data_IF_953396700712
#
_entry.id   IF_953396700712
#
_cell.length_a   1.000
_cell.length_b   1.000
_cell.length_c   1.000
_cell.angle_alpha   90.00
_cell.angle_beta   90.00
_cell.angle_gamma   90.00
#
_symmetry.space_group_name_H-M   'P 1'
#
loop_
_entity.id
_entity.type
_entity.pdbx_description
1 polymer ?
#
# COMPACT_ATOMS: atom_id res chain seq x y z
N UNK A 1 -53.60 3.04 59.49
CA UNK A 1 -52.77 4.17 59.51
C UNK A 1 -51.73 2.90 58.91
N UNK A 2 -51.49 2.28 57.61
CA UNK A 2 -50.75 3.23 56.84
C UNK A 2 -49.37 3.59 57.17
N UNK A 3 -48.48 2.24 57.51
CA UNK A 3 -46.99 2.15 57.70
C UNK A 3 -46.45 1.26 56.89
N UNK A 4 -46.88 0.73 56.19
CA UNK A 4 -46.25 -0.55 55.42
C UNK A 4 -46.74 -0.58 54.00
N UNK A 5 -46.48 0.63 53.59
CA UNK A 5 -47.26 0.57 51.89
C UNK A 5 -46.50 2.06 51.27
N UNK A 6 -44.89 2.04 51.69
CA UNK A 6 -44.05 3.22 50.95
C UNK A 6 -43.11 3.02 50.98
N UNK A 7 -42.34 1.90 50.62
CA UNK A 7 -41.13 1.98 50.23
C UNK A 7 -40.74 1.01 48.92
N UNK A 8 -42.35 0.88 48.19
CA UNK A 8 -41.72 -0.21 46.86
C UNK A 8 -41.73 0.73 45.41
N UNK A 9 -40.67 1.78 45.90
CA UNK A 9 -39.98 2.29 44.51
C UNK A 9 -38.85 1.39 44.58
N UNK A 10 -38.49 0.47 44.48
CA UNK A 10 -37.10 -0.38 44.10
C UNK A 10 -37.31 -0.42 42.81
N UNK A 11 -36.74 0.86 41.69
CA UNK A 11 -36.59 1.02 40.87
C UNK A 11 -36.82 0.03 39.43
N UNK A 12 -37.31 -0.51 39.09
CA UNK A 12 -37.48 -1.60 37.96
C UNK A 12 -36.43 -0.94 36.48
N UNK A 13 -35.64 -1.12 36.57
CA UNK A 13 -34.76 -0.60 35.60
C UNK A 13 -35.25 -0.83 34.39
N UNK A 14 -35.25 0.07 33.65
CA UNK A 14 -36.06 -0.45 32.09
C UNK A 14 -35.19 -1.47 31.37
N UNK A 15 -36.05 -2.26 30.66
CA UNK A 15 -35.36 -3.47 30.04
C UNK A 15 -34.73 -2.77 28.75
N UNK A 16 -35.20 -1.68 28.18
CA UNK A 16 -34.72 -1.03 27.30
C UNK A 16 -33.41 -0.07 27.54
N UNK A 17 -33.44 0.26 28.84
CA UNK A 17 -32.29 0.74 29.71
C UNK A 17 -30.75 0.29 29.40
N UNK A 18 -31.28 -1.33 29.81
CA UNK A 18 -30.45 -2.68 29.90
C UNK A 18 -29.98 -2.62 28.92
N UNK A 19 -30.88 -2.72 27.73
CA UNK A 19 -30.64 -2.92 26.26
C UNK A 19 -29.45 -2.37 25.51
N UNK A 20 -29.78 -0.30 26.06
CA UNK A 20 -29.09 0.57 25.75
C UNK A 20 -27.46 0.62 25.69
N UNK A 21 -27.51 0.00 27.47
CA UNK A 21 -25.93 0.19 28.27
C UNK A 21 -25.41 -1.04 27.56
N UNK A 22 -25.82 -2.20 27.27
CA UNK A 22 -25.39 -3.43 26.64
C UNK A 22 -24.98 -2.88 25.19
N UNK A 23 -25.37 -2.64 24.08
CA UNK A 23 -25.45 -2.21 22.92
C UNK A 23 -24.40 -0.95 22.62
N UNK A 24 -24.30 -0.10 24.25
CA UNK A 24 -23.34 0.49 24.12
C UNK A 24 -22.18 0.32 24.25
N UNK A 25 -22.00 -0.41 25.71
CA UNK A 25 -20.47 -1.50 25.77
C UNK A 25 -20.68 -1.91 25.01
N UNK A 26 -21.20 -2.58 24.21
CA UNK A 26 -20.17 -3.75 22.73
C UNK A 26 -20.37 -2.94 21.84
N UNK A 27 -20.27 -1.72 21.20
CA UNK A 27 -20.09 -0.65 20.57
C UNK A 27 -18.92 -0.03 20.93
N UNK A 28 -18.85 0.23 22.14
CA UNK A 28 -17.64 0.71 22.84
C UNK A 28 -16.33 -0.78 22.79
N UNK A 29 -16.63 -1.29 23.10
CA UNK A 29 -15.57 -2.67 23.39
C UNK A 29 -15.34 -3.09 21.70
N UNK A 30 -16.03 -2.90 20.47
CA UNK A 30 -16.11 -3.24 19.24
C UNK A 30 -15.28 -2.17 18.60
N UNK A 31 -15.36 -0.55 18.91
CA UNK A 31 -14.70 0.28 18.71
C UNK A 31 -12.99 0.73 19.33
N UNK A 32 -13.23 0.00 20.66
CA UNK A 32 -11.98 -0.18 21.34
C UNK A 32 -10.81 -1.11 20.89
N UNK A 33 -11.49 -2.32 20.29
CA UNK A 33 -11.10 -3.57 19.72
C UNK A 33 -10.63 -3.47 17.99
N UNK A 34 -11.43 -2.38 17.54
CA UNK A 34 -11.13 -2.01 16.32
C UNK A 34 -10.03 -0.67 15.93
N UNK A 35 -10.03 0.07 17.24
CA UNK A 35 -9.32 1.16 16.98
C UNK A 35 -8.22 1.23 18.15
N UNK A 36 -8.47 0.33 19.46
CA UNK A 36 -7.54 0.40 20.50
C UNK A 36 -5.89 0.47 19.83
N UNK A 37 -5.67 -0.63 19.38
CA UNK A 37 -4.49 -0.77 18.66
C UNK A 37 -3.94 0.57 17.78
N UNK A 38 -4.69 1.29 17.13
CA UNK A 38 -4.07 2.39 16.39
C UNK A 38 -3.94 3.43 17.60
N UNK A 39 -4.83 3.46 18.51
CA UNK A 39 -3.96 4.61 19.71
C UNK A 39 -2.89 3.71 20.37
N UNK A 40 -2.83 2.86 20.44
CA UNK A 40 -1.46 2.55 20.98
C UNK A 40 -0.39 2.49 20.20
N UNK A 41 -0.34 2.68 19.07
CA UNK A 41 0.92 3.22 17.98
C UNK A 41 1.75 2.40 18.33
N UNK A 42 1.54 0.93 18.14
CA UNK A 42 3.01 -0.06 18.73
C UNK A 42 3.83 0.22 17.72
N UNK A 43 4.60 1.29 17.76
CA UNK A 43 6.21 1.34 16.84
C UNK A 43 6.75 -0.13 16.42
N UNK A 44 5.85 -0.47 15.47
CA UNK A 44 6.18 -1.12 14.38
C UNK A 44 7.67 -0.52 13.64
N UNK A 45 8.31 0.66 13.93
CA UNK A 45 9.43 1.24 13.21
C UNK A 45 9.81 1.43 11.85
N UNK A 46 8.37 1.61 11.05
CA UNK A 46 8.63 1.86 10.13
C UNK A 46 7.98 3.55 9.86
N UNK A 47 8.28 4.25 9.05
CA UNK A 47 8.67 5.83 9.10
C UNK A 47 6.96 5.93 8.40
N UNK A 48 6.06 7.04 8.36
CA UNK A 48 5.12 7.68 7.45
C UNK A 48 5.44 8.48 6.53
N UNK A 49 5.46 8.27 5.34
CA UNK A 49 5.65 9.31 4.04
C UNK A 49 4.46 9.09 3.20
N UNK A 50 4.07 10.22 3.35
CA UNK A 50 2.59 11.13 2.38
C UNK A 50 3.25 10.92 1.13
N UNK A 51 2.09 10.30 -0.21
CA UNK A 51 2.27 10.42 -1.40
C UNK A 51 2.06 12.11 -1.81
N UNK A 52 3.77 12.63 -2.09
CA UNK A 52 3.54 13.79 -3.02
C UNK A 52 2.82 14.07 -4.01
N UNK A 53 2.76 14.77 -5.12
CA UNK A 53 1.78 15.64 -6.54
C UNK A 53 2.57 14.48 -7.58
N UNK A 54 1.93 14.01 -8.16
CA UNK A 54 1.97 13.63 -9.50
C UNK A 54 1.60 14.40 -10.55
N UNK A 55 2.86 14.62 -11.45
CA UNK A 55 3.18 14.87 -12.70
C UNK A 55 2.97 14.37 -14.03
N UNK A 56 2.23 14.01 -15.11
CA UNK A 56 2.57 13.30 -16.42
C UNK A 56 2.50 13.77 -17.38
N UNK A 57 3.56 14.67 -18.53
CA UNK A 57 3.54 14.62 -19.24
C UNK A 57 2.98 14.13 -20.60
N UNK A 58 2.14 15.07 -21.55
CA UNK A 58 1.57 14.44 -22.50
C UNK A 58 1.64 13.56 -23.40
N UNK A 59 3.28 13.72 -23.11
CA UNK A 59 3.59 12.63 -23.93
C UNK A 59 4.64 11.13 -23.15
N UNK A 60 4.20 11.51 -22.10
CA UNK A 60 4.25 9.84 -21.18
C UNK A 60 3.08 9.30 -20.72
N UNK A 61 2.31 9.97 -20.91
CA UNK A 61 0.71 9.25 -20.53
C UNK A 61 0.50 8.60 -21.30
N UNK A 62 -0.25 7.46 -20.94
CA UNK A 62 -0.92 6.32 -22.10
C UNK A 62 -1.12 4.92 -21.37
N UNK A 63 -1.23 3.72 -21.67
CA UNK A 63 -1.11 2.54 -21.72
C UNK A 63 -0.50 1.72 -23.10
N UNK A 64 0.07 0.74 -22.43
CA UNK A 64 1.25 0.22 -22.90
C UNK A 64 0.65 -1.38 -22.71
N UNK A 65 0.82 -2.25 -23.71
CA UNK A 65 0.19 -3.52 -23.94
C UNK A 65 1.51 -4.48 -23.76
N UNK A 66 1.39 -5.35 -23.41
CA UNK A 66 2.56 -6.70 -22.87
C UNK A 66 1.99 -7.95 -23.98
N UNK A 67 1.20 -8.20 -24.62
CA UNK A 67 0.68 -9.47 -24.84
C UNK A 67 -0.28 -10.15 -23.47
N UNK A 68 -1.16 -11.12 -24.57
CA UNK A 68 -1.95 -11.91 -23.61
C UNK A 68 -3.11 -11.21 -22.77
N UNK A 69 -3.37 -9.93 -23.11
CA UNK A 69 -4.05 -8.59 -22.58
C UNK A 69 -3.27 -8.20 -21.48
N UNK A 70 -1.98 -8.13 -21.07
CA UNK A 70 -1.75 -7.57 -19.86
C UNK A 70 -1.40 -5.98 -20.53
N UNK A 71 -1.10 -4.98 -19.63
CA UNK A 71 -1.05 -3.55 -20.02
C UNK A 71 -0.73 -2.73 -18.66
N UNK A 72 0.14 -1.85 -18.90
CA UNK A 72 0.50 -1.13 -17.70
C UNK A 72 0.25 0.55 -18.11
N UNK A 73 -0.33 1.09 -17.43
CA UNK A 73 -1.24 2.72 -17.81
C UNK A 73 -0.40 3.34 -16.81
N UNK A 74 0.25 4.29 -17.50
CA UNK A 74 0.53 5.62 -16.58
C UNK A 74 -0.52 6.91 -16.54
N UNK A 75 -1.16 7.57 -15.87
CA UNK A 75 -1.96 8.94 -16.11
C UNK A 75 -1.99 9.83 -14.75
N UNK A 76 -2.06 11.09 -14.96
CA UNK A 76 -2.24 11.65 -14.07
C UNK A 76 -2.77 10.84 -12.44
N UNK A 77 -3.92 10.19 -12.84
CA UNK A 77 -4.65 9.60 -11.60
C UNK A 77 -3.39 8.51 -11.19
N UNK A 78 -2.22 8.10 -11.77
CA UNK A 78 -1.07 6.72 -11.11
C UNK A 78 -0.80 6.12 -11.96
N UNK A 79 -0.15 5.29 -11.79
CA UNK A 79 -0.09 3.80 -12.39
C UNK A 79 -0.84 2.88 -12.27
N UNK A 80 -1.50 1.90 -13.27
CA UNK A 80 -2.56 0.98 -13.58
C UNK A 80 -1.92 -0.34 -13.78
N UNK A 81 -1.55 -1.78 -12.89
CA UNK A 81 -1.18 -2.97 -14.09
C UNK A 81 -2.83 -3.39 -14.18
N UNK A 82 -2.87 -3.92 -15.39
CA UNK A 82 -4.16 -4.67 -15.45
C UNK A 82 -4.06 -5.53 -16.41
N UNK A 83 -4.96 -7.18 -16.70
CA UNK A 83 -4.61 -8.36 -17.44
C UNK A 83 -6.10 -8.05 -18.01
N UNK A 84 -6.05 -7.85 -19.63
CA UNK A 84 -8.07 -7.63 -19.95
C UNK A 84 -8.70 -6.64 -19.28
N UNK A 85 -9.81 -6.62 -18.45
CA UNK A 85 -10.72 -5.51 -17.65
C UNK A 85 -10.30 -5.73 -16.44
N UNK A 86 -9.09 -6.69 -15.64
CA UNK A 86 -9.05 -6.69 -14.45
C UNK A 86 -8.11 -6.13 -14.28
N UNK A 87 -8.12 -5.63 -13.20
CA UNK A 87 -7.09 -4.22 -12.27
C UNK A 87 -6.20 -5.58 -11.58
N UNK A 88 -5.21 -5.37 -11.81
CA UNK A 88 -4.42 -6.17 -10.83
C UNK A 88 -3.60 -6.02 -9.57
N UNK A 89 -3.03 -4.13 -10.16
CA UNK A 89 -2.73 -3.20 -9.04
C UNK A 89 -3.29 -2.08 -9.60
N UNK A 90 -3.09 -1.06 -8.79
CA UNK A 90 -3.32 0.19 -8.76
C UNK A 90 -2.37 1.04 -7.38
N UNK A 91 -2.06 2.31 -8.42
CA UNK A 91 -1.42 2.95 -7.54
C UNK A 91 -2.21 4.25 -6.49
N UNK A 92 -1.87 4.47 -5.32
CA UNK A 92 -2.62 5.73 -5.18
C UNK A 92 -3.36 6.81 -5.91
N UNK A 93 -4.43 7.04 -5.65
CA UNK A 93 -5.54 7.84 -7.04
C UNK A 93 -4.56 9.42 -6.47
N UNK A 94 -4.53 9.93 -8.09
CA UNK A 94 -3.97 11.38 -7.79
C UNK A 94 -2.73 11.70 -7.38
N UNK A 95 -1.82 10.62 -6.68
CA UNK A 95 -0.67 11.11 -6.25
C UNK A 95 0.47 10.27 -6.68
N UNK A 96 1.71 10.56 -6.15
CA UNK A 96 3.32 9.94 -6.86
C UNK A 96 2.78 8.91 -6.11
N UNK A 97 3.10 7.74 -7.20
CA UNK A 97 3.19 6.15 -6.70
C UNK A 97 4.60 5.57 -5.98
N UNK A 98 5.86 6.95 -6.13
CA UNK A 98 6.93 6.66 -5.69
C UNK A 98 7.73 7.91 -4.88
N UNK A 99 7.92 7.78 -3.70
CA UNK A 99 8.97 8.52 -3.08
C UNK A 99 10.54 8.15 -2.65
N UNK A 100 11.16 9.00 -2.79
CA UNK A 100 13.10 8.72 -2.24
C UNK A 100 12.90 9.34 -0.98
N UNK A 101 13.52 8.44 -0.23
CA UNK A 101 13.21 8.52 1.37
C UNK A 101 15.37 8.51 1.38
N UNK A 102 15.44 9.51 2.53
CA UNK A 102 17.38 9.50 2.94
C UNK A 102 16.79 9.11 4.56
N UNK A 103 17.95 8.73 4.87
CA UNK A 103 17.66 8.36 6.66
C UNK A 103 18.43 6.94 6.26
N UNK A 104 17.91 6.12 7.38
CA UNK A 104 18.45 4.64 7.67
C UNK A 104 17.35 3.52 8.25
N UNK A 105 17.43 2.60 8.22
CA UNK A 105 16.93 1.43 8.69
C UNK A 105 18.17 0.44 9.42
N UNK A 106 18.05 0.33 10.87
CA UNK A 106 18.64 -0.36 11.78
C UNK A 106 17.88 -0.98 12.21
N UNK A 107 17.89 -2.61 12.43
CA UNK A 107 16.87 -3.53 13.79
C UNK A 107 15.48 -3.48 13.17
N UNK A 108 15.17 -3.01 12.19
CA UNK A 108 13.78 -3.05 12.18
C UNK A 108 12.77 -1.54 12.37
N UNK A 109 14.14 -1.10 12.30
CA UNK A 109 13.43 0.45 12.37
C UNK A 109 13.92 1.46 11.64
N UNK A 110 12.62 2.23 10.98
CA UNK A 110 13.47 3.47 10.15
C UNK A 110 13.12 4.46 10.49
N UNK A 111 14.17 5.56 10.35
CA UNK A 111 14.24 6.94 10.18
C UNK A 111 14.55 7.83 9.22
N UNK A 112 13.67 8.10 8.59
CA UNK A 112 13.51 8.81 7.27
C UNK A 112 13.55 10.58 7.72
N UNK A 113 14.83 10.94 7.32
CA UNK A 113 15.39 12.27 7.61
C UNK A 113 14.61 13.16 6.85
N UNK A 114 14.71 13.19 5.49
CA UNK A 114 14.23 14.15 4.37
C UNK A 114 13.38 12.96 3.22
N UNK A 115 12.52 13.40 2.42
CA UNK A 115 11.58 12.65 1.60
C UNK A 115 11.69 13.34 0.17
N UNK A 116 11.47 13.07 -1.03
CA UNK A 116 11.19 13.48 -2.00
C UNK A 116 9.99 12.79 -2.55
N UNK A 117 9.22 13.34 -2.64
CA UNK A 117 7.84 12.67 -2.74
C UNK A 117 7.04 13.45 -4.00
N UNK A 118 7.43 14.51 -4.62
CA UNK A 118 6.85 14.81 -5.38
C UNK A 118 7.22 14.55 -7.54
N UNK A 119 6.67 13.47 -7.71
CA UNK A 119 6.99 12.91 -9.27
C UNK A 119 6.32 13.58 -10.39
N UNK A 120 7.33 13.77 -11.39
CA UNK A 120 7.07 14.53 -12.80
C UNK A 120 8.18 13.54 -13.89
N UNK A 121 7.20 12.71 -14.46
CA UNK A 121 6.68 12.05 -15.32
C UNK A 121 7.09 12.63 -16.90
N UNK A 122 8.03 12.61 -17.36
CA UNK A 122 8.44 13.39 -18.65
C UNK A 122 8.80 12.77 -19.77
N UNK A 123 9.29 11.96 -20.23
CA UNK A 123 9.15 10.71 -21.12
C UNK A 123 8.60 9.42 -20.97
N UNK A 124 8.40 8.73 -22.49
CA UNK A 124 7.68 7.14 -22.24
C UNK A 124 8.57 6.72 -23.57
N UNK A 125 9.65 5.75 -23.56
CA UNK A 125 9.96 5.01 -24.92
C UNK A 125 9.25 3.83 -24.66
N UNK A 126 9.17 3.28 -25.88
CA UNK A 126 8.81 1.78 -25.91
C UNK A 126 9.92 1.08 -26.62
N UNK A 127 10.27 -0.01 -25.90
CA UNK A 127 11.81 -0.57 -26.56
C UNK A 127 11.87 -1.96 -26.43
N UNK A 128 11.64 -2.99 -27.50
CA UNK A 128 11.41 -4.54 -27.21
C UNK A 128 10.84 -4.81 -26.59
N UNK A 129 9.52 -4.93 -26.14
CA UNK A 129 8.35 -5.49 -25.18
C UNK A 129 8.57 -5.33 -24.03
N UNK A 130 9.41 -3.84 -23.81
CA UNK A 130 9.77 -3.19 -22.41
C UNK A 130 8.95 -1.43 -22.55
N UNK A 131 8.50 -1.37 -21.71
CA UNK A 131 8.33 0.57 -21.53
C UNK A 131 8.72 1.32 -20.85
N UNK A 132 9.25 2.69 -20.66
CA UNK A 132 10.52 2.76 -19.66
C UNK A 132 9.94 4.13 -20.04
N UNK A 133 9.76 4.81 -18.60
CA UNK A 133 9.30 6.03 -18.42
C UNK A 133 10.37 6.80 -17.77
N UNK A 134 10.78 7.82 -17.89
CA UNK A 134 11.92 8.54 -17.67
C UNK A 134 11.44 10.16 -16.67
N UNK A 135 11.69 10.24 -15.52
CA UNK A 135 10.94 11.10 -14.42
C UNK A 135 11.95 11.93 -13.65
N UNK A 136 11.22 12.48 -13.10
CA UNK A 136 12.24 12.97 -11.65
C UNK A 136 11.51 13.32 -10.39
N UNK A 137 11.79 12.98 -9.35
CA UNK A 137 11.19 12.42 -8.00
C UNK A 137 12.15 14.43 -6.93
N UNK A 138 11.08 14.81 -6.52
CA UNK A 138 12.01 16.42 -5.90
C UNK A 138 11.01 16.36 -4.52
N UNK A 139 11.39 17.09 -3.71
CA UNK A 139 10.93 17.72 -2.62
C UNK A 139 9.96 18.24 -2.76
N UNK A 140 9.11 19.08 -1.00
CA UNK A 140 7.63 19.95 -1.46
C UNK A 140 8.11 21.15 -1.62
N UNK A 141 9.61 21.61 -1.63
CA UNK A 141 10.28 23.14 -1.42
C UNK A 141 10.52 23.58 -2.66
N UNK A 142 10.53 22.85 -4.11
CA UNK A 142 10.57 22.91 -5.35
C UNK A 142 11.59 22.21 -5.93
N UNK A 143 11.63 22.19 -7.46
CA UNK A 143 12.57 21.17 -8.25
C UNK A 143 13.97 22.04 -7.93
N UNK A 144 14.47 22.09 -7.27
CA UNK A 144 15.60 22.43 -6.77
C UNK A 144 16.01 22.14 -5.54
N UNK A 145 15.41 21.69 -4.70
CA UNK A 145 15.88 20.42 -4.18
C UNK A 145 15.56 19.27 -3.82
N UNK A 146 16.55 18.26 -2.95
CA UNK A 146 16.23 16.49 -3.22
C UNK A 146 15.88 16.55 -4.12
N UNK A 147 16.51 16.49 -5.40
CA UNK A 147 15.98 16.15 -6.69
C UNK A 147 16.52 14.77 -7.42
N UNK A 148 16.05 13.77 -7.38
CA UNK A 148 16.70 12.76 -8.04
C UNK A 148 15.54 12.29 -9.46
N UNK A 149 16.43 11.74 -9.91
CA UNK A 149 16.54 11.23 -11.92
C UNK A 149 15.45 9.88 -11.06
N UNK A 150 14.24 9.38 -11.84
CA UNK A 150 13.65 8.04 -11.50
C UNK A 150 13.84 7.34 -12.78
N UNK A 151 13.88 6.51 -13.27
CA UNK A 151 13.17 5.30 -14.04
C UNK A 151 12.63 4.54 -13.86
N UNK A 152 11.36 4.16 -14.59
CA UNK A 152 10.15 3.14 -14.87
C UNK A 152 10.22 2.21 -15.68
N UNK A 153 10.46 0.96 -15.58
CA UNK A 153 10.66 0.20 -16.79
C UNK A 153 9.18 -1.19 -16.30
N UNK A 154 8.97 -1.08 -17.33
CA UNK A 154 8.07 -2.46 -17.33
C UNK A 154 8.27 -3.01 -17.67
N UNK A 155 7.89 -4.43 -17.98
CA UNK A 155 8.22 -5.44 -18.96
C UNK A 155 7.18 -6.88 -18.20
N UNK A 156 6.69 -7.86 -19.13
CA UNK A 156 6.19 -9.14 -18.74
C UNK A 156 7.32 -10.33 -19.06
N UNK A 157 7.26 -11.21 -17.81
CA UNK A 157 8.03 -12.24 -18.05
C UNK A 157 6.53 -13.83 -17.67
N UNK A 158 6.33 -14.26 -18.53
CA UNK A 158 4.76 -15.30 -18.60
C UNK A 158 3.70 -14.72 -17.77
N UNK A 159 3.12 -14.82 -17.23
CA UNK A 159 1.87 -14.79 -16.06
C UNK A 159 2.29 -12.93 -15.18
N UNK A 160 3.28 -12.78 -15.08
CA UNK A 160 4.02 -11.86 -14.02
C UNK A 160 4.04 -10.63 -14.65
N UNK A 161 3.68 -9.35 -14.64
CA UNK A 161 4.25 -8.17 -15.01
C UNK A 161 5.21 -7.34 -14.00
N UNK A 162 6.28 -7.16 -14.44
CA UNK A 162 7.38 -6.64 -13.78
C UNK A 162 7.35 -5.34 -14.07
N UNK A 163 7.93 -4.06 -12.80
CA UNK A 163 7.88 -2.60 -13.05
C UNK A 163 8.96 -2.73 -11.97
N UNK A 164 10.24 -2.66 -12.77
CA UNK A 164 11.75 -2.15 -11.89
C UNK A 164 11.46 -0.38 -12.16
N UNK A 165 12.03 -0.42 -10.77
CA UNK A 165 11.97 1.24 -10.29
C UNK A 165 13.20 1.59 -9.79
N UNK A 166 14.10 2.56 -10.44
CA UNK A 166 15.24 3.10 -9.98
C UNK A 166 15.12 4.75 -9.47
N UNK A 167 15.24 4.76 -8.39
CA UNK A 167 15.87 6.53 -8.28
C UNK A 167 17.68 6.81 -7.62
N UNK A 168 18.09 7.54 -9.05
CA UNK A 168 19.27 7.67 -8.52
C UNK A 168 19.76 8.37 -7.24
N UNK A 169 20.30 8.36 -6.30
CA UNK A 169 20.95 8.81 -5.29
C UNK A 169 19.94 8.73 -4.27
N UNK A 170 19.03 7.77 -4.07
CA UNK A 170 17.94 7.62 -2.91
C UNK A 170 18.59 6.40 -2.30
N UNK A 171 18.32 6.08 -0.72
CA UNK A 171 18.97 5.45 0.05
C UNK A 171 17.85 4.81 0.41
N UNK A 172 16.51 4.85 0.44
CA UNK A 172 15.23 4.27 -0.19
C UNK A 172 14.18 4.30 -0.55
N UNK A 173 13.32 3.77 -1.51
CA UNK A 173 12.25 3.86 -2.12
C UNK A 173 10.92 3.48 -1.37
N UNK A 174 9.69 4.18 -1.47
CA UNK A 174 8.58 3.75 -0.81
C UNK A 174 8.02 4.29 -2.24
N UNK A 175 6.96 2.46 -2.57
CA UNK A 175 5.90 2.20 -3.10
C UNK A 175 4.58 2.68 -2.48
N UNK A 176 3.85 3.77 -3.29
CA UNK A 176 2.26 4.11 -2.77
C UNK A 176 1.03 3.12 -3.47
N UNK A 177 0.82 2.04 -2.68
CA UNK A 177 -0.16 1.76 -3.74
C UNK A 177 -2.02 1.77 -3.02
N UNK A 178 -2.75 1.64 -3.93
CA UNK A 178 -3.95 1.80 -3.72
C UNK A 178 -4.45 0.56 -2.76
N UNK A 179 -5.30 0.89 -1.22
CA UNK A 179 -5.17 -0.09 -0.18
C UNK A 179 -6.59 -1.11 -0.88
N UNK A 180 -6.43 -2.49 -1.13
CA UNK A 180 -7.26 -3.41 -1.38
C UNK A 180 -7.69 -3.71 -0.26
N UNK A 181 -8.79 -4.46 0.05
CA UNK A 181 -9.58 -5.36 1.14
C UNK A 181 -9.27 -6.92 1.17
N UNK A 182 -8.74 -7.13 2.01
CA UNK A 182 -8.70 -8.89 2.13
C UNK A 182 -6.70 -8.77 1.59
N UNK A 183 -6.15 -7.64 1.80
CA UNK A 183 -4.57 -7.94 1.67
C UNK A 183 -3.88 -8.85 2.61
N UNK A 184 -3.88 -10.04 1.98
CA UNK A 184 -3.23 -11.45 3.01
C UNK A 184 -1.50 -11.41 3.22
N UNK A 185 -1.04 -11.66 3.78
CA UNK A 185 0.27 -11.88 3.74
C UNK A 185 0.65 -13.42 3.12
N UNK A 186 1.97 -13.71 2.59
CA UNK A 186 2.17 -14.79 2.22
C UNK A 186 4.06 -14.99 3.31
N UNK A 187 3.88 -16.72 3.81
CA UNK A 187 4.64 -16.88 4.56
C UNK A 187 5.55 -17.15 3.25
N UNK A 188 7.26 -17.60 4.16
CA UNK A 188 7.63 -16.90 5.55
C UNK A 188 8.02 -15.28 5.40
N UNK A 189 7.58 -14.76 4.12
CA UNK A 189 8.39 -12.94 4.30
C UNK A 189 7.62 -12.52 5.24
N UNK A 190 5.83 -12.63 5.23
CA UNK A 190 4.63 -12.25 5.86
C UNK A 190 4.17 -13.08 6.74
N UNK A 191 3.24 -13.10 7.89
CA UNK A 191 2.45 -14.26 8.39
C UNK A 191 1.16 -14.25 7.36
N UNK A 192 0.24 -15.32 7.73
CA UNK A 192 -0.59 -15.67 6.69
C UNK A 192 -1.76 -15.47 7.42
N UNK A 193 -2.45 -13.94 6.90
CA UNK A 193 -3.16 -13.50 7.62
C UNK A 193 -3.46 -12.31 6.92
N UNK A 194 -5.00 -11.49 7.35
CA UNK A 194 -5.18 -9.86 7.02
C UNK A 194 -4.16 -9.20 7.47
N UNK A 195 -3.21 -8.35 6.53
CA UNK A 195 -2.53 -7.27 7.36
C UNK A 195 -2.87 -5.88 7.61
N UNK A 196 -4.22 -5.83 7.36
CA UNK A 196 -4.86 -4.44 7.55
C UNK A 196 -4.76 -3.92 9.04
N UNK A 197 -4.43 -2.34 8.89
CA UNK A 197 -3.90 -1.79 9.98
C UNK A 197 -2.90 -1.77 10.82
N UNK A 198 -1.86 -2.11 10.04
CA UNK A 198 -0.44 -2.44 10.84
C UNK A 198 -0.21 -2.54 9.74
N UNK A 199 1.87 -1.98 10.25
CA UNK A 199 2.72 -2.20 9.63
C UNK A 199 3.86 -3.62 9.21
N UNK A 200 4.53 -4.28 8.93
CA UNK A 200 5.38 -5.12 8.60
C UNK A 200 6.57 -5.21 8.35
N UNK A 201 7.61 -6.05 8.87
CA UNK A 201 8.27 -6.22 8.24
C UNK A 201 8.96 -7.29 7.70
N UNK A 202 9.36 -7.62 6.48
CA UNK A 202 9.15 -8.49 5.37
C UNK A 202 10.67 -9.49 6.12
N UNK A 203 10.37 -10.50 6.52
CA UNK A 203 11.46 -11.39 7.06
C UNK A 203 12.40 -12.42 6.30
N UNK A 204 12.43 -12.66 5.40
CA UNK A 204 12.96 -13.38 4.01
C UNK A 204 13.46 -11.68 2.84
N UNK A 205 14.35 -12.71 1.69
CA UNK A 205 14.69 -11.92 0.84
C UNK A 205 13.18 -12.56 -0.36
N UNK A 206 12.43 -13.00 0.19
CA UNK A 206 11.62 -13.75 -0.88
C UNK A 206 10.18 -12.19 -1.52
N UNK A 207 10.78 -12.79 -3.06
CA UNK A 207 9.94 -11.39 -4.12
C UNK A 207 8.24 -10.89 -2.94
N UNK A 208 7.57 -12.27 -3.25
CA UNK A 208 6.04 -12.65 -2.83
C UNK A 208 5.59 -12.01 -1.95
N UNK A 209 5.02 -10.98 -1.38
CA UNK A 209 4.90 -10.64 -0.26
C UNK A 209 3.36 -10.97 0.61
N UNK A 210 2.54 -10.31 -0.52
CA UNK A 210 0.96 -10.28 -0.12
C UNK A 210 -0.05 -10.97 -1.39
N UNK A 211 -1.13 -11.72 -1.33
CA UNK A 211 -1.77 -11.32 -2.41
C UNK A 211 -3.75 -10.77 -2.05
N UNK A 212 -3.37 -10.49 -3.07
CA UNK A 212 -5.00 -9.11 -3.10
C UNK A 212 -6.40 -10.43 -2.75
N UNK A 213 -7.75 -9.69 -2.87
CA UNK A 213 -8.64 -10.15 -3.27
C UNK A 213 -9.35 -10.58 -4.23
N UNK A 214 -8.50 -10.08 -5.49
CA UNK A 214 -8.41 -10.46 -6.66
C UNK A 214 -7.73 -11.55 -7.50
N UNK A 215 -6.92 -12.40 -6.31
CA UNK A 215 -6.08 -13.69 -6.30
C UNK A 215 -4.76 -13.40 -7.46
N UNK A 216 -4.17 -11.80 -6.98
CA UNK A 216 -3.27 -11.42 -7.41
C UNK A 216 -2.15 -11.15 -6.48
N UNK A 217 -0.75 -12.22 -6.99
CA UNK A 217 0.57 -11.99 -5.95
C UNK A 217 0.74 -11.06 -6.33
N UNK A 218 1.53 -10.14 -5.17
CA UNK A 218 2.09 -8.76 -5.41
C UNK A 218 3.19 -8.86 -4.87
N UNK A 219 4.74 -8.87 -5.65
CA UNK A 219 5.53 -9.01 -4.51
C UNK A 219 6.65 -7.52 -5.03
N UNK A 220 7.66 -7.75 -3.99
CA UNK A 220 8.70 -6.42 -4.28
C UNK A 220 10.12 -6.93 -4.39
N UNK A 221 11.09 -7.23 -5.08
CA UNK A 221 12.18 -7.65 -5.18
C UNK A 221 13.25 -6.14 -4.59
N UNK A 222 14.02 -6.60 -3.44
CA UNK A 222 15.06 -5.23 -3.64
C UNK A 222 16.73 -5.83 -3.08
N UNK A 223 17.03 -6.83 -3.55
CA UNK A 223 18.21 -7.64 -3.53
C UNK A 223 17.82 -7.95 -1.75
N UNK A 224 18.99 -7.80 -0.97
CA UNK A 224 19.14 -8.19 0.74
C UNK A 224 18.70 -7.03 1.44
N UNK A 225 18.02 -5.88 0.62
CA UNK A 225 17.85 -4.52 1.64
C UNK A 225 16.51 -4.96 2.06
N UNK A 226 16.69 -4.13 3.32
CA UNK A 226 15.47 -4.25 4.30
C UNK A 226 14.15 -4.13 3.48
N UNK A 227 13.09 -4.36 4.06
CA UNK A 227 11.70 -4.31 3.14
C UNK A 227 10.43 -3.80 4.19
N UNK A 228 9.64 -3.49 4.41
CA UNK A 228 8.34 -3.47 4.78
C UNK A 228 7.18 -3.14 3.71
N UNK A 229 5.87 -3.20 4.57
CA UNK A 229 4.74 -3.22 4.14
C UNK A 229 3.56 -2.53 5.02
N UNK A 230 3.03 -1.23 4.58
CA UNK A 230 2.83 -0.46 5.45
C UNK A 230 1.19 -0.60 5.04
N UNK A 231 0.14 -0.49 6.16
CA UNK A 231 -1.23 -0.88 5.80
C UNK A 231 -2.00 -0.19 7.35
N UNK A 232 -1.42 1.02 7.44
CA UNK A 232 -2.18 1.93 8.33
C UNK A 232 -3.63 2.42 7.78
N UNK A 233 -4.35 2.94 9.13
CA UNK A 233 -5.61 3.29 8.34
C UNK A 233 -6.09 4.54 7.49
N UNK A 234 -4.43 5.48 6.94
CA UNK A 234 -4.68 6.42 6.30
C UNK A 234 -4.83 5.89 5.32
N UNK A 235 -5.25 4.91 4.52
CA UNK A 235 -5.39 4.92 3.19
C UNK A 235 -4.83 4.93 2.17
N UNK A 236 -3.52 4.76 1.84
CA UNK A 236 -2.48 3.68 1.24
C UNK A 236 -1.55 2.48 1.60
N UNK A 237 -1.54 1.88 0.90
CA UNK A 237 -0.68 0.42 1.04
C UNK A 237 0.87 1.05 0.89
N UNK A 238 1.44 1.34 1.61
CA UNK A 238 3.18 1.59 1.61
C UNK A 238 4.33 0.03 1.12
N UNK A 239 4.85 0.26 0.33
CA UNK A 239 6.08 -0.67 0.16
C UNK A 239 7.32 0.18 0.72
N UNK A 240 7.70 -0.53 1.56
CA UNK A 240 9.30 0.17 2.02
C UNK A 240 10.78 -0.64 1.30
N UNK A 241 11.53 0.22 0.88
CA UNK A 241 12.47 -0.99 0.58
C UNK A 241 13.78 0.08 0.60
N UNK A 242 14.90 -0.33 1.52
CA UNK A 242 15.89 0.35 1.81
C UNK A 242 17.09 0.19 0.94
N UNK A 243 16.39 0.46 -0.87
CA UNK A 243 17.54 0.70 -1.73
C UNK A 243 16.93 1.40 -2.32
N UNK A 244 17.92 1.62 -3.53
CA UNK A 244 17.64 2.52 -4.67
C UNK A 244 17.10 2.43 -5.78
N UNK A 245 16.45 1.02 -5.92
CA UNK A 245 16.33 0.09 -7.02
C UNK A 245 15.08 -1.02 -6.55
N UNK A 246 14.21 -1.08 -6.78
CA UNK A 246 12.78 -1.98 -6.83
C UNK A 246 12.30 -2.54 -8.04
N UNK A 247 12.32 -4.14 -7.78
CA UNK A 247 10.87 -4.56 -8.61
C UNK A 247 9.77 -4.78 -8.19
N UNK A 248 8.66 -4.06 -8.49
CA UNK A 248 7.41 -4.66 -8.22
C UNK A 248 6.63 -5.42 -9.11
N UNK A 249 6.60 -6.64 -8.59
CA UNK A 249 6.10 -7.51 -9.08
C UNK A 249 4.59 -7.79 -9.10
N UNK A 250 3.56 -8.24 -9.97
CA UNK A 250 2.01 -8.72 -10.28
C UNK A 250 2.34 -9.75 -10.88
N UNK A 251 1.26 -11.01 -10.26
CA UNK A 251 1.67 -12.36 -10.97
C UNK A 251 0.15 -12.58 -10.78
N UNK A 252 -0.52 -13.09 -11.66
CA UNK A 252 -2.50 -13.50 -11.63
C UNK A 252 -1.98 -14.90 -10.96
N UNK A 253 -2.54 -15.05 -10.30
CA UNK A 253 -2.48 -16.46 -9.76
C UNK A 253 -4.06 -17.03 -10.24
N UNK A 254 -3.98 -17.68 -10.56
CA UNK A 254 -5.44 -18.56 -11.80
C UNK A 254 -6.86 -18.30 -10.46
N UNK A 255 -7.68 -17.66 -10.72
CA UNK A 255 -9.16 -18.05 -10.14
C UNK A 255 -9.43 -19.09 -10.45
N UNK A 256 -10.13 -20.39 -10.01
CA UNK A 256 -11.05 -21.08 -9.97
C UNK A 256 -12.04 -20.41 -10.37
N UNK A 257 -12.23 -20.49 -12.25
CA UNK A 257 -14.07 -19.72 -12.69
C UNK A 257 -14.72 -20.33 -11.55
N UNK A 258 -15.71 -19.73 -11.11
CA UNK A 258 -16.98 -19.60 -10.91
C UNK A 258 -17.69 -20.03 -11.76
N UNK A 259 -18.09 -21.38 -11.49
CA UNK A 259 -18.96 -21.89 -12.68
C UNK A 259 -20.19 -21.20 -12.57
N UNK A 260 -20.44 -20.43 -13.21
CA UNK A 260 -21.82 -20.28 -12.98
C UNK A 260 -23.07 -21.04 -13.84
N UNK A 261 -23.30 -21.99 -13.08
CA UNK A 261 -24.92 -22.80 -12.97
C UNK A 261 -25.72 -22.25 -13.74
#
# INVERSE_FOLDING_TARGET
MAWWQEHRRAGTVSWSMVSLVVTLCATLVLGLSVYGPVWLRRDIGIAEVDPGLLLVDKVARGTVTFGDGYTVSLFASGLRIARYDDVMLDTVTSGSFVSAVAGSERHHQETVTRDASNLHVTSLVLDDGTAVWSAVVHGSRGPTDDVHRVRVQASRSGATLRVAITVRGARGIVLHLDPRPATRGIPPALPDRNLRKRAWWVRTNDAALFTNVLGVRIGLEAGTAARAIDLRPDGVLDLHAWASSVVLTATQVHRPKVAHS
#
